data_IF_068370387218
#
_entry.id   IF_068370387218
#
_cell.length_a   1.000
_cell.length_b   1.000
_cell.length_c   1.000
_cell.angle_alpha   90.00
_cell.angle_beta   90.00
_cell.angle_gamma   90.00
#
_symmetry.space_group_name_H-M   'P 1'
#
loop_
_entity.id
_entity.type
_entity.pdbx_description
1 polymer ?
#
# COMPACT_ATOMS: atom_id res chain seq x y z
N UNK A 1 10.56 8.08 -3.87
CA UNK A 1 9.37 8.13 -3.71
C UNK A 1 9.26 10.21 -3.23
N UNK A 2 10.37 10.70 -2.37
CA UNK A 2 9.88 11.88 -1.46
C UNK A 2 10.31 13.13 -2.66
N UNK A 3 11.04 12.86 -3.53
CA UNK A 3 11.44 14.01 -4.89
C UNK A 3 10.13 14.09 -5.35
N UNK A 4 9.93 12.95 -6.11
CA UNK A 4 8.36 12.92 -7.19
C UNK A 4 7.39 13.49 -6.22
N UNK A 5 6.53 13.07 -4.81
CA UNK A 5 6.05 13.77 -3.92
C UNK A 5 5.76 15.18 -3.70
N UNK A 6 7.23 15.59 -4.02
CA UNK A 6 7.46 17.48 -3.58
C UNK A 6 7.46 17.70 -4.67
N UNK A 7 8.06 17.32 -5.75
CA UNK A 7 7.77 18.27 -7.40
C UNK A 7 5.64 17.87 -7.73
N UNK A 8 4.87 16.80 -7.24
CA UNK A 8 3.42 16.84 -7.12
C UNK A 8 2.92 17.84 -6.32
N UNK A 9 3.21 17.83 -5.46
CA UNK A 9 2.49 19.21 -5.01
C UNK A 9 2.73 20.59 -5.12
N UNK A 10 3.52 21.14 -5.61
CA UNK A 10 4.27 22.00 -6.62
C UNK A 10 3.81 22.32 -7.62
N UNK A 11 2.95 20.96 -8.40
CA UNK A 11 2.59 21.16 -9.73
C UNK A 11 1.12 20.53 -10.17
N UNK A 12 0.96 19.88 -9.07
CA UNK A 12 -0.54 19.23 -9.10
C UNK A 12 -1.42 19.63 -7.33
N UNK A 13 -1.57 20.48 -7.26
CA UNK A 13 -2.20 21.43 -6.25
C UNK A 13 -3.66 20.61 -6.00
N UNK A 14 -4.14 19.95 -6.65
CA UNK A 14 -5.67 19.32 -6.65
C UNK A 14 -5.47 17.78 -6.57
N UNK A 15 -4.23 17.12 -6.37
CA UNK A 15 -4.07 15.39 -6.64
C UNK A 15 -5.13 14.84 -5.80
N UNK A 16 -5.97 13.86 -6.29
CA UNK A 16 -6.95 13.19 -6.08
C UNK A 16 -6.40 12.04 -5.80
N UNK A 17 -5.84 11.34 -6.56
CA UNK A 17 -4.93 10.28 -6.39
C UNK A 17 -3.74 9.79 -7.10
N UNK A 18 -3.51 8.43 -5.76
CA UNK A 18 -2.05 7.80 -6.06
C UNK A 18 -1.41 6.84 -5.70
N UNK A 19 -0.72 6.42 -6.48
CA UNK A 19 -0.35 4.81 -6.42
C UNK A 19 1.21 4.70 -6.59
N UNK A 20 1.36 3.72 -5.19
CA UNK A 20 2.45 2.90 -6.10
C UNK A 20 2.40 1.36 -5.96
N UNK A 21 2.57 0.65 -6.77
CA UNK A 21 2.68 -0.89 -6.74
C UNK A 21 3.83 -1.66 -6.92
N UNK A 22 3.75 -2.40 -5.78
CA UNK A 22 5.01 -3.31 -5.71
C UNK A 22 6.47 -2.64 -4.81
N UNK A 23 6.04 -1.36 -4.18
CA UNK A 23 6.74 -0.53 -3.36
C UNK A 23 7.29 -0.35 -2.18
N UNK A 24 8.49 -0.47 -1.67
CA UNK A 24 9.45 -0.23 -0.73
C UNK A 24 8.86 0.87 0.43
N UNK A 25 7.86 0.39 1.41
CA UNK A 25 7.21 1.89 1.86
C UNK A 25 8.01 1.96 3.53
N UNK A 26 9.16 2.29 3.26
CA UNK A 26 9.73 3.23 4.54
C UNK A 26 9.10 4.06 5.53
N UNK A 27 9.31 4.13 7.04
CA UNK A 27 8.74 5.38 7.68
C UNK A 27 8.75 6.79 6.43
N UNK A 28 10.22 7.12 5.83
CA UNK A 28 10.07 8.39 5.32
C UNK A 28 8.83 8.55 4.27
N UNK A 29 8.90 7.38 3.45
CA UNK A 29 7.86 7.81 2.40
C UNK A 29 6.43 7.83 2.93
N UNK A 30 6.05 6.87 4.11
CA UNK A 30 4.56 6.95 4.56
C UNK A 30 4.97 8.61 5.11
N UNK A 31 5.90 8.89 5.89
CA UNK A 31 5.51 10.10 6.36
C UNK A 31 5.76 11.55 5.13
N UNK A 32 6.53 11.43 3.99
CA UNK A 32 6.05 12.00 3.02
C UNK A 32 4.58 11.85 2.43
N UNK A 33 4.24 10.65 2.25
CA UNK A 33 3.00 10.82 1.52
C UNK A 33 1.88 11.55 2.83
N UNK A 34 2.24 11.54 3.93
CA UNK A 34 0.82 12.53 5.11
C UNK A 34 1.24 13.92 4.91
N UNK A 35 2.27 14.21 4.60
CA UNK A 35 3.22 15.91 5.00
C UNK A 35 2.29 16.34 3.66
N UNK A 36 3.09 15.86 2.66
CA UNK A 36 2.95 16.34 1.36
C UNK A 36 1.24 16.11 0.41
N UNK A 37 0.75 15.02 1.02
CA UNK A 37 -0.64 14.85 0.22
C UNK A 37 -1.54 14.28 1.38
N UNK A 38 -1.91 15.17 2.84
CA UNK A 38 -2.56 15.85 3.30
C UNK A 38 -4.09 15.31 3.67
N UNK A 39 -4.62 15.43 2.11
CA UNK A 39 -5.93 15.72 1.72
C UNK A 39 -5.90 14.51 0.74
N UNK A 40 -5.35 13.15 0.44
CA UNK A 40 -5.71 12.87 -0.50
C UNK A 40 -6.87 11.77 -0.55
N UNK A 41 -7.47 11.77 -1.29
CA UNK A 41 -8.96 11.10 -1.53
C UNK A 41 -8.56 9.64 -1.45
N UNK A 42 -7.53 8.89 -2.76
CA UNK A 42 -7.47 7.57 -3.32
C UNK A 42 -5.60 7.56 -2.80
N UNK A 43 -5.37 6.53 -2.50
CA UNK A 43 -3.99 5.57 -2.54
C UNK A 43 -4.33 4.10 -2.91
N UNK A 44 -3.34 3.63 -3.35
CA UNK A 44 -2.91 2.25 -3.70
C UNK A 44 -1.67 1.89 -3.26
N UNK A 45 -1.76 1.33 -2.52
CA UNK A 45 -0.21 0.77 -2.17
C UNK A 45 0.06 -0.70 -2.44
N UNK A 46 -0.78 -1.57 -3.23
CA UNK A 46 -0.90 -2.83 -3.79
C UNK A 46 0.47 -3.46 -3.82
N UNK A 47 0.59 -4.83 -3.16
CA UNK A 47 1.88 -5.36 -3.14
C UNK A 47 2.72 -4.58 -2.94
N UNK A 48 2.51 -4.12 -2.11
CA UNK A 48 3.84 -3.11 -1.23
C UNK A 48 4.74 -3.30 0.30
N UNK A 49 5.82 -3.56 0.36
CA UNK A 49 6.12 -3.98 1.56
C UNK A 49 6.25 -3.04 2.48
N UNK A 50 5.30 -2.58 4.13
CA UNK A 50 5.39 -1.95 4.34
C UNK A 50 5.16 -2.29 6.14
N UNK A 51 6.24 -1.81 7.09
CA UNK A 51 5.60 -1.73 7.88
C UNK A 51 4.32 -1.38 8.40
N UNK A 52 3.76 -2.53 9.72
CA UNK A 52 2.57 -1.97 9.63
C UNK A 52 2.03 -0.70 11.03
N UNK A 53 3.43 0.40 10.93
CA UNK A 53 3.58 1.98 12.22
C UNK A 53 3.23 2.53 10.63
N UNK A 54 4.18 2.10 9.53
CA UNK A 54 4.01 3.30 8.41
C UNK A 54 2.39 3.18 7.94
N UNK A 55 1.57 2.37 7.61
CA UNK A 55 0.31 1.87 7.64
C UNK A 55 -0.75 2.82 8.28
N UNK A 56 -0.52 2.97 9.79
CA UNK A 56 -1.08 3.58 10.93
C UNK A 56 -0.44 4.73 10.37
N UNK A 57 0.72 5.28 10.18
CA UNK A 57 1.05 6.68 10.05
C UNK A 57 0.04 7.29 8.90
N UNK A 58 0.00 6.85 8.18
CA UNK A 58 -0.66 7.16 6.79
C UNK A 58 -2.26 7.37 6.95
N UNK A 59 -3.12 6.17 7.68
CA UNK A 59 -4.21 6.22 8.26
C UNK A 59 -4.71 7.20 8.67
N UNK A 60 -3.61 7.88 9.83
CA UNK A 60 -3.95 8.67 11.04
C UNK A 60 -3.60 9.97 10.49
N UNK A 61 -2.68 10.41 9.20
CA UNK A 61 -2.26 11.29 8.53
C UNK A 61 -3.31 12.30 7.39
N UNK A 62 -3.77 11.17 6.99
CA UNK A 62 -4.69 11.18 5.39
C UNK A 62 -5.95 11.24 5.77
N UNK A 63 -6.64 12.06 6.27
CA UNK A 63 -7.77 12.23 6.98
C UNK A 63 -9.23 12.15 5.94
N UNK A 64 -8.85 13.01 4.59
CA UNK A 64 -9.86 12.93 3.54
C UNK A 64 -10.02 11.02 2.55
N UNK A 65 -9.13 10.31 3.13
CA UNK A 65 -9.31 8.80 2.30
C UNK A 65 -10.30 8.21 1.90
N UNK A 66 -11.02 8.76 0.82
CA UNK A 66 -12.31 7.41 0.52
C UNK A 66 -11.93 6.46 -0.11
N UNK A 67 -10.74 6.11 -0.78
CA UNK A 67 -10.22 4.75 -0.73
C UNK A 67 -8.95 4.48 -0.77
N UNK A 68 -8.91 3.53 -0.19
CA UNK A 68 -7.14 3.09 0.48
C UNK A 68 -7.17 1.32 -0.36
N UNK A 69 -5.97 1.12 -1.08
CA UNK A 69 -6.03 -0.44 -0.98
C UNK A 69 -4.69 -1.36 -0.84
N UNK A 70 -4.47 -1.36 0.20
CA UNK A 70 -3.04 -1.88 0.81
C UNK A 70 -3.36 -3.86 0.74
N UNK A 71 -3.74 -4.02 -0.37
CA UNK A 71 -4.10 -5.67 -0.49
C UNK A 71 -2.93 -6.44 -1.14
N UNK A 72 -2.39 -7.02 -0.76
CA UNK A 72 -1.35 -8.28 -0.98
C UNK A 72 0.06 -7.21 -0.89
N UNK A 73 0.13 -6.70 0.78
CA UNK A 73 1.28 -5.92 1.07
C UNK A 73 2.11 -7.26 2.18
N UNK A 74 2.52 -6.99 2.08
CA UNK A 74 3.80 -7.71 3.26
C UNK A 74 4.23 -6.53 4.59
N UNK A 75 3.92 -7.07 6.02
CA UNK A 75 4.75 -6.39 7.34
C UNK A 75 3.05 -6.18 8.12
N UNK A 76 1.70 -6.50 7.49
CA UNK A 76 0.90 -6.55 8.45
C UNK A 76 -0.21 -7.67 8.04
N UNK A 77 -1.24 -7.73 9.39
CA UNK A 77 -1.99 -9.11 8.45
C UNK A 77 -3.38 -8.16 7.88
N UNK A 78 -4.17 -8.77 7.30
CA UNK A 78 -5.33 -8.74 6.69
C UNK A 78 -6.10 -9.04 7.88
N UNK A 79 -7.46 -7.95 7.74
CA UNK A 79 -8.09 -7.77 8.94
C UNK A 79 -7.89 -7.76 10.76
N UNK A 80 -6.36 -6.95 10.36
CA UNK A 80 -6.02 -6.61 11.62
C UNK A 80 -6.97 -5.53 12.27
N UNK A 81 -7.09 -5.69 13.36
CA UNK A 81 -8.26 -4.97 13.89
C UNK A 81 -8.40 -3.38 14.40
N UNK A 82 -7.07 -3.34 14.91
CA UNK A 82 -6.68 -1.12 15.36
C UNK A 82 -6.63 -0.86 13.66
N UNK A 83 -5.94 -1.48 12.52
CA UNK A 83 -6.15 -0.94 10.70
C UNK A 83 -7.54 -0.82 10.68
N UNK A 84 -8.35 -1.85 10.51
CA UNK A 84 -9.64 -1.95 10.42
C UNK A 84 -10.25 -0.62 11.02
N UNK A 85 -10.38 -0.25 12.66
CA UNK A 85 -10.75 0.69 13.58
C UNK A 85 -10.32 1.94 12.85
N UNK A 86 -9.30 1.88 12.74
CA UNK A 86 -8.78 3.45 11.82
C UNK A 86 -9.12 3.53 10.50
N UNK A 87 -8.83 2.64 9.37
CA UNK A 87 -9.93 3.02 8.66
C UNK A 87 -11.79 3.16 8.18
N UNK A 88 -12.17 2.95 9.42
CA UNK A 88 -13.36 2.55 9.68
C UNK A 88 -14.07 3.86 9.02
N UNK A 89 -13.88 5.16 8.49
CA UNK A 89 -13.93 6.32 7.81
C UNK A 89 -14.26 6.19 6.28
N UNK A 90 -13.78 5.00 6.21
CA UNK A 90 -13.14 5.13 4.56
C UNK A 90 -13.99 4.47 3.83
N UNK A 91 -14.56 4.89 2.99
CA UNK A 91 -15.86 4.28 2.00
C UNK A 91 -15.40 3.05 1.26
N UNK A 92 -14.10 3.24 0.74
CA UNK A 92 -13.58 1.76 0.27
C UNK A 92 -12.01 1.44 1.06
N UNK A 93 -12.02 0.41 1.85
CA UNK A 93 -10.80 -0.11 2.24
C UNK A 93 -10.54 -1.66 2.18
N UNK A 94 -9.61 -2.25 1.31
CA UNK A 94 -8.68 -2.93 0.71
C UNK A 94 -7.40 -3.84 1.61
N UNK A 95 -7.43 -4.79 2.25
CA UNK A 95 -6.28 -5.67 2.68
C UNK A 95 -6.54 -6.42 2.43
N UNK A 96 -7.14 -6.95 1.73
CA UNK A 96 -7.02 -9.02 1.38
C UNK A 96 -5.92 -9.13 0.61
N UNK A 97 -5.44 -9.97 1.68
CA UNK A 97 -4.09 -11.14 0.90
C UNK A 97 -2.98 -10.32 1.53
N UNK A 98 -3.08 -9.35 2.25
CA UNK A 98 -1.82 -8.81 2.92
C UNK A 98 -1.22 -9.58 4.50
N UNK A 99 -0.35 -9.86 4.64
CA UNK A 99 -0.22 -10.66 5.79
C UNK A 99 1.75 -9.97 6.23
N UNK A 100 1.96 -10.85 7.75
CA UNK A 100 3.13 -10.43 8.29
C UNK A 100 4.11 -11.10 7.88
N UNK A 101 3.91 -12.42 7.25
CA UNK A 101 4.84 -13.68 7.01
C UNK A 101 5.71 -13.05 5.75
N UNK A 102 7.44 -13.13 6.48
CA UNK A 102 8.39 -12.88 5.37
C UNK A 102 8.42 -14.01 4.53
N UNK A 103 8.38 -14.29 3.46
CA UNK A 103 9.05 -15.26 2.73
C UNK A 103 10.35 -15.88 3.13
N UNK A 104 10.90 -15.92 4.01
CA UNK A 104 12.09 -16.59 4.57
C UNK A 104 11.72 -18.13 3.95
N UNK A 105 12.06 -18.10 2.60
CA UNK A 105 11.93 -19.48 2.00
C UNK A 105 13.29 -20.51 2.80
N UNK A 106 13.30 -20.70 4.05
CA UNK A 106 14.59 -21.72 4.53
C UNK A 106 14.28 -23.23 3.64
N UNK A 107 14.97 -23.51 2.70
CA UNK A 107 15.04 -24.42 2.18
C UNK A 107 14.16 -24.92 1.03
N UNK A 108 14.27 -25.16 -0.02
CA UNK A 108 13.82 -26.06 -0.98
C UNK A 108 12.75 -25.06 -1.94
N UNK A 109 13.11 -24.75 -2.81
CA UNK A 109 12.10 -24.03 -4.15
C UNK A 109 11.89 -25.53 -4.64
N UNK A 110 10.84 -25.98 -4.01
CA UNK A 110 10.02 -26.66 -4.74
C UNK A 110 8.94 -27.11 -4.64
N UNK A 111 8.01 -26.13 -4.39
CA UNK A 111 6.67 -26.21 -4.61
C UNK A 111 5.78 -24.43 -5.29
N UNK A 112 5.56 -24.88 -6.54
CA UNK A 112 4.82 -23.56 -6.86
C UNK A 112 3.23 -23.45 -6.52
N UNK A 113 3.29 -22.47 -5.52
CA UNK A 113 1.87 -21.33 -5.93
C UNK A 113 1.75 -20.46 -6.19
N UNK A 114 2.14 -20.21 -7.64
CA UNK A 114 1.51 -18.92 -8.50
C UNK A 114 0.11 -18.98 -8.53
N UNK A 115 -0.01 -17.89 -7.63
CA UNK A 115 -1.83 -17.82 -7.70
C UNK A 115 -1.75 -16.27 -7.24
N UNK A 116 -1.96 -15.41 -8.93
CA UNK A 116 -2.00 -15.29 -10.10
C UNK A 116 -1.68 -14.63 -10.60
N UNK A 117 -0.60 -14.62 -11.70
CA UNK A 117 -0.55 -13.63 -13.15
C UNK A 117 -0.81 -14.55 -14.55
N UNK A 118 -1.73 -15.00 -15.00
CA UNK A 118 -1.70 -15.67 -15.97
C UNK A 118 -2.05 -14.72 -16.95
N UNK A 119 -1.02 -14.43 -17.52
CA UNK A 119 -1.36 -13.72 -18.44
C UNK A 119 -0.65 -14.43 -19.94
N UNK A 120 -1.62 -15.15 -20.76
CA UNK A 120 -0.98 -15.98 -21.50
C UNK A 120 -0.27 -15.43 -22.88
N UNK A 121 -0.51 -16.00 -24.13
CA UNK A 121 0.45 -16.06 -25.24
C UNK A 121 1.99 -16.20 -25.02
N UNK A 122 2.31 -17.26 -25.19
CA UNK A 122 3.43 -17.47 -26.67
C UNK A 122 2.10 -18.54 -27.84
N UNK A 123 1.84 -17.93 -28.95
CA UNK A 123 1.65 -19.05 -29.81
C UNK A 123 3.19 -19.45 -31.21
N UNK A 124 2.94 -20.59 -31.61
CA UNK A 124 4.11 -21.36 -32.23
C UNK A 124 5.40 -21.40 -31.65
#
# INVERSE_FOLDING_TARGET
MEEILAETVIHCKNLVAFAVISGYIEERHASAIVNLLPNIKRLSLRHAHMARENLVMILKGCKELEYLDVSFCEGFDEGDGEILKLASHISSFKDKGSSLDNYYCEDDCSSFRYDGFFDGYWSE
#
